data_IF_788814129828
#
_entry.id   IF_788814129828
#
_cell.length_a   1.000
_cell.length_b   1.000
_cell.length_c   1.000
_cell.angle_alpha   90.00
_cell.angle_beta   90.00
_cell.angle_gamma   90.00
#
_symmetry.space_group_name_H-M   'P 1'
#
loop_
_entity.id
_entity.type
_entity.pdbx_description
1 polymer ?
#
# COMPACT_ATOMS: atom_id res chain seq x y z
N UNK A 1 24.70 -25.65 -69.75
CA UNK A 1 24.82 -24.68 -68.28
C UNK A 1 23.50 -24.98 -67.68
N UNK A 2 23.06 -25.57 -66.55
CA UNK A 2 21.87 -25.17 -65.87
C UNK A 2 21.98 -24.66 -64.80
N UNK A 3 20.99 -23.31 -64.49
CA UNK A 3 20.75 -22.82 -63.25
C UNK A 3 20.32 -23.31 -62.54
N UNK A 4 20.80 -24.02 -61.10
CA UNK A 4 20.09 -24.63 -60.09
C UNK A 4 19.42 -22.98 -59.18
N UNK A 5 18.49 -22.59 -59.30
CA UNK A 5 17.70 -21.77 -58.46
C UNK A 5 17.25 -22.67 -56.95
N UNK A 6 18.28 -22.10 -55.87
CA UNK A 6 17.49 -22.38 -54.63
C UNK A 6 17.13 -21.31 -54.14
N UNK A 7 15.13 -21.40 -53.82
CA UNK A 7 14.50 -20.73 -53.07
C UNK A 7 14.37 -21.05 -51.65
N UNK A 8 15.28 -20.27 -50.41
CA UNK A 8 15.96 -20.32 -49.19
C UNK A 8 13.88 -20.26 -48.74
N UNK A 9 13.13 -20.92 -48.05
CA UNK A 9 12.09 -20.55 -47.26
C UNK A 9 12.70 -19.99 -46.05
N UNK A 10 12.34 -18.85 -46.02
CA UNK A 10 11.86 -18.06 -44.98
C UNK A 10 11.26 -18.44 -43.66
N UNK A 11 10.62 -19.73 -43.13
CA UNK A 11 9.64 -19.89 -42.11
C UNK A 11 9.87 -18.48 -40.61
N UNK A 12 8.82 -17.63 -40.99
CA UNK A 12 8.20 -17.18 -40.06
C UNK A 12 8.06 -17.72 -39.05
N UNK A 13 8.92 -18.09 -37.49
CA UNK A 13 8.18 -18.37 -36.34
C UNK A 13 7.84 -17.62 -36.36
N UNK A 14 6.13 -16.60 -36.44
CA UNK A 14 5.27 -15.85 -35.39
C UNK A 14 4.97 -17.19 -34.35
N UNK A 15 5.87 -16.73 -33.51
CA UNK A 15 5.57 -17.08 -32.09
C UNK A 15 4.01 -16.43 -31.84
N UNK A 16 3.59 -17.54 -31.66
CA UNK A 16 1.63 -17.15 -31.05
C UNK A 16 1.86 -16.51 -29.52
N UNK A 17 1.80 -15.27 -29.19
CA UNK A 17 2.19 -14.95 -27.81
C UNK A 17 0.48 -15.47 -26.93
N UNK A 18 1.16 -16.55 -26.47
CA UNK A 18 -0.30 -17.25 -25.55
C UNK A 18 -0.73 -16.02 -25.22
N UNK A 19 -2.52 -16.03 -25.37
CA UNK A 19 -3.60 -15.75 -24.52
C UNK A 19 -3.02 -15.63 -23.47
N UNK A 20 -3.44 -14.81 -22.67
CA UNK A 20 -3.27 -15.00 -20.68
C UNK A 20 -4.54 -15.77 -20.20
N UNK A 21 -4.17 -16.83 -19.58
CA UNK A 21 -5.35 -17.83 -19.24
C UNK A 21 -5.93 -17.05 -18.20
N UNK A 22 -7.26 -17.43 -17.66
CA UNK A 22 -7.48 -17.46 -16.57
C UNK A 22 -7.53 -18.35 -15.63
N UNK A 23 -7.24 -17.64 -14.31
CA UNK A 23 -6.90 -18.67 -13.06
C UNK A 23 -7.56 -18.66 -12.03
N UNK A 24 -8.12 -19.26 -11.43
CA UNK A 24 -8.32 -19.36 -9.93
C UNK A 24 -7.81 -19.78 -8.70
N UNK A 25 -8.12 -18.87 -7.57
CA UNK A 25 -7.40 -18.58 -6.22
C UNK A 25 -8.65 -18.32 -4.70
N UNK A 26 -7.94 -18.70 -4.05
CA UNK A 26 -8.65 -18.49 -3.02
C UNK A 26 -8.75 -16.85 -2.33
N UNK A 27 -7.91 -16.05 -2.54
CA UNK A 27 -7.91 -14.84 -2.71
C UNK A 27 -7.24 -14.05 -3.78
N UNK A 28 -7.62 -12.79 -4.21
CA UNK A 28 -7.35 -12.09 -4.92
C UNK A 28 -7.04 -10.46 -4.37
N UNK A 29 -5.73 -9.92 -4.83
CA UNK A 29 -5.26 -8.90 -3.85
C UNK A 29 -4.58 -7.80 -5.02
N UNK A 30 -5.37 -6.33 -4.40
CA UNK A 30 -5.34 -5.48 -5.63
C UNK A 30 -4.33 -4.49 -4.85
N UNK A 31 -3.51 -4.76 -5.83
CA UNK A 31 -2.01 -3.66 -5.09
C UNK A 31 -0.92 -4.16 -3.74
N UNK A 32 0.42 -4.02 -4.43
CA UNK A 32 1.12 -4.62 -3.58
C UNK A 32 2.37 -3.78 -2.63
N UNK A 33 1.13 -2.45 -2.31
CA UNK A 33 2.25 -1.94 -1.10
C UNK A 33 1.77 -2.54 0.09
N UNK A 34 1.80 -2.09 1.14
CA UNK A 34 1.57 -2.42 2.61
C UNK A 34 0.29 -3.18 3.42
N UNK A 35 -0.66 -2.76 2.65
CA UNK A 35 -1.53 -3.23 3.27
C UNK A 35 -1.87 -4.68 2.32
N UNK A 36 -1.60 -4.73 1.32
CA UNK A 36 -1.88 -5.79 0.09
C UNK A 36 -0.72 -7.01 0.46
N UNK A 37 0.33 -6.56 0.48
CA UNK A 37 1.28 -7.99 0.71
C UNK A 37 1.33 -8.28 2.17
N UNK A 38 0.68 -7.47 3.08
CA UNK A 38 0.29 -8.38 4.68
C UNK A 38 -0.69 -8.81 4.53
N UNK A 39 -2.09 -8.60 3.59
CA UNK A 39 -2.98 -9.83 3.42
C UNK A 39 -2.40 -10.48 3.17
N UNK A 40 -1.51 -10.51 1.86
CA UNK A 40 -1.24 -11.62 0.97
C UNK A 40 -0.57 -12.81 1.58
N UNK A 41 0.53 -12.32 2.58
CA UNK A 41 1.53 -13.59 3.69
C UNK A 41 0.15 -14.08 4.80
N UNK A 42 -0.26 -13.21 5.24
CA UNK A 42 -1.23 -13.82 6.29
C UNK A 42 -2.25 -14.46 5.78
N UNK A 43 -2.79 -14.01 4.51
CA UNK A 43 -3.86 -15.10 4.00
C UNK A 43 -3.17 -16.44 3.62
N UNK A 44 -1.94 -16.20 3.17
CA UNK A 44 -1.06 -18.17 2.50
C UNK A 44 -0.64 -18.48 3.95
N UNK A 45 -0.39 -17.88 4.66
CA UNK A 45 0.14 -18.66 5.65
C UNK A 45 -1.09 -19.28 7.15
N UNK A 46 -2.26 -18.40 6.38
CA UNK A 46 -4.35 -19.16 6.86
C UNK A 46 -4.47 -20.57 5.63
N UNK A 47 -3.43 -21.04 5.20
CA UNK A 47 -3.48 -22.06 4.19
C UNK A 47 -4.80 -21.75 2.50
N UNK A 48 -4.68 -20.06 2.45
CA UNK A 48 -5.34 -19.77 1.11
C UNK A 48 -4.58 -19.87 0.07
N UNK A 49 -4.80 -20.09 -1.32
CA UNK A 49 -3.84 -19.75 -2.66
C UNK A 49 -4.70 -18.62 -2.56
N UNK A 50 -3.18 -17.51 -3.23
CA UNK A 50 -3.28 -16.16 -2.86
C UNK A 50 -2.41 -15.47 -4.51
N UNK A 51 -3.30 -14.55 -5.21
CA UNK A 51 -2.44 -13.98 -6.37
C UNK A 51 -2.66 -12.10 -5.44
N UNK A 52 -1.35 -11.70 -5.72
CA UNK A 52 -1.80 -10.07 -6.09
C UNK A 52 -0.84 -9.51 -7.16
N UNK A 53 -1.94 -8.62 -7.69
CA UNK A 53 -1.91 -7.88 -9.13
C UNK A 53 -1.46 -6.50 -8.64
N UNK A 54 -0.37 -5.30 -8.99
CA UNK A 54 0.31 -4.53 -9.24
C UNK A 54 0.31 -3.73 -10.51
N UNK A 55 -0.33 -2.83 -10.96
CA UNK A 55 -0.13 -1.64 -11.86
C UNK A 55 1.43 -1.86 -12.36
N UNK A 56 1.75 -1.88 -10.88
CA UNK A 56 3.01 -0.57 -11.44
C UNK A 56 4.39 -2.15 -11.75
N UNK A 57 5.66 -1.49 -12.23
CA UNK A 57 6.73 -2.44 -12.33
C UNK A 57 7.37 -3.02 -11.14
N UNK A 58 7.25 -2.05 -10.08
CA UNK A 58 7.44 -2.73 -8.84
C UNK A 58 6.78 -2.31 -7.63
N UNK A 59 7.01 -3.34 -6.63
CA UNK A 59 5.90 -3.84 -5.21
C UNK A 59 6.23 -2.16 -4.39
N UNK A 60 5.40 -1.96 -3.50
CA UNK A 60 5.52 -1.04 -2.44
C UNK A 60 4.99 0.30 -2.29
N UNK A 61 4.13 0.54 -3.27
CA UNK A 61 3.20 1.95 -3.56
C UNK A 61 4.08 2.97 -2.92
N UNK A 62 2.77 3.56 -2.00
CA UNK A 62 2.97 4.34 -0.81
C UNK A 62 4.08 4.19 0.44
N UNK A 63 4.10 3.10 0.30
CA UNK A 63 4.42 2.59 1.94
C UNK A 63 5.45 2.74 1.75
N UNK A 64 6.37 2.38 0.77
CA UNK A 64 8.00 2.70 0.25
C UNK A 64 8.43 3.99 0.76
N UNK A 65 7.64 5.23 0.15
CA UNK A 65 7.94 6.84 0.78
C UNK A 65 8.05 6.68 2.30
N UNK A 66 7.23 5.97 2.78
CA UNK A 66 7.22 6.43 4.05
C UNK A 66 8.29 6.66 5.04
N UNK A 67 8.31 7.71 5.41
CA UNK A 67 9.95 8.42 6.20
C UNK A 67 9.87 8.08 8.21
N UNK A 68 8.48 8.30 7.93
CA UNK A 68 8.22 8.17 9.76
C UNK A 68 8.66 7.15 10.32
N UNK A 69 7.69 6.14 10.65
CA UNK A 69 7.66 5.09 11.21
C UNK A 69 6.01 4.70 12.11
N UNK A 70 6.21 2.92 12.13
CA UNK A 70 5.22 2.37 12.45
C UNK A 70 4.70 2.58 13.89
N UNK A 71 3.63 3.22 14.49
CA UNK A 71 3.19 3.33 15.39
C UNK A 71 2.02 2.73 16.69
N UNK A 72 3.10 2.07 17.49
CA UNK A 72 2.43 0.50 18.21
C UNK A 72 2.35 1.14 19.53
N UNK A 73 1.95 0.56 20.31
CA UNK A 73 1.70 0.84 21.73
C UNK A 73 1.68 -0.69 22.78
N UNK A 74 2.75 -0.39 23.93
CA UNK A 74 2.31 -1.49 24.29
C UNK A 74 3.18 -2.98 23.91
N UNK A 75 4.36 -2.29 23.42
CA UNK A 75 5.14 -3.07 23.25
C UNK A 75 7.06 -3.70 24.02
N UNK A 76 7.05 -4.63 24.12
CA UNK A 76 8.05 -4.53 25.14
C UNK A 76 9.39 -3.59 24.86
N UNK A 77 9.36 -2.81 23.52
CA UNK A 77 10.54 -2.48 23.06
C UNK A 77 10.19 -0.29 23.97
N UNK A 78 9.31 -0.14 23.64
CA UNK A 78 8.16 0.71 24.41
C UNK A 78 9.04 0.58 26.14
N UNK A 79 8.48 -0.60 26.62
CA UNK A 79 8.82 -0.75 28.18
C UNK A 79 10.30 -0.64 28.60
N UNK A 80 11.15 -1.28 27.46
CA UNK A 80 12.56 -1.21 27.44
C UNK A 80 12.90 0.23 27.93
N UNK A 81 12.25 1.23 27.25
CA UNK A 81 12.85 2.41 27.36
C UNK A 81 11.59 3.27 28.41
N UNK A 82 11.16 2.34 29.54
CA UNK A 82 10.26 3.44 30.15
C UNK A 82 9.14 4.37 30.07
N UNK A 83 8.87 3.60 28.59
CA UNK A 83 7.38 4.30 28.29
C UNK A 83 6.33 4.52 28.79
N UNK A 84 5.56 5.54 28.87
CA UNK A 84 4.17 4.50 29.89
C UNK A 84 3.42 5.35 29.05
N UNK A 85 2.59 4.45 28.22
CA UNK A 85 1.52 4.96 27.17
C UNK A 85 0.66 3.21 27.08
N UNK A 86 -0.87 3.37 26.69
CA UNK A 86 -1.67 2.75 26.81
C UNK A 86 -2.78 2.81 25.41
N UNK A 87 -3.24 1.60 25.28
CA UNK A 87 -3.53 1.90 24.04
C UNK A 87 -4.92 2.72 24.25
N UNK A 88 -5.59 3.22 25.53
CA UNK A 88 -6.37 5.10 25.77
C UNK A 88 -5.52 6.09 24.77
N UNK A 89 -4.54 5.57 25.47
CA UNK A 89 -4.01 7.09 25.64
C UNK A 89 -3.70 7.29 24.02
N UNK A 90 -3.12 5.97 23.06
CA UNK A 90 -3.12 6.31 21.40
C UNK A 90 -4.50 6.21 21.13
N UNK A 91 -5.33 5.42 21.78
CA UNK A 91 -6.87 5.79 21.03
C UNK A 91 -7.09 7.13 20.76
N UNK A 92 -7.08 7.90 22.16
CA UNK A 92 -7.47 9.29 22.49
C UNK A 92 -6.56 10.26 21.44
N UNK A 93 -5.24 10.28 21.57
CA UNK A 93 -4.58 10.74 20.19
C UNK A 93 -5.16 10.56 18.96
N UNK A 94 -5.54 9.74 18.53
CA UNK A 94 -5.57 9.19 17.09
C UNK A 94 -7.03 9.82 16.54
N UNK A 95 -7.94 9.88 17.80
CA UNK A 95 -9.33 10.61 17.68
C UNK A 95 -9.00 11.67 17.25
N UNK A 96 -8.58 12.28 18.60
CA UNK A 96 -8.09 13.86 18.46
C UNK A 96 -7.46 14.40 17.00
N UNK A 97 -6.26 13.72 16.66
CA UNK A 97 -5.47 13.83 15.55
C UNK A 97 -6.57 14.31 14.05
N UNK A 98 -7.70 12.93 14.55
CA UNK A 98 -8.25 13.02 13.33
C UNK A 98 -9.69 14.13 13.85
N UNK A 99 -9.49 15.20 14.30
CA UNK A 99 -10.75 15.54 15.04
C UNK A 99 -12.31 15.42 15.01
N UNK A 100 -11.93 14.06 15.26
CA UNK A 100 -12.83 12.97 15.87
C UNK A 100 -14.00 12.80 14.66
N UNK A 101 -13.57 12.73 13.54
CA UNK A 101 -14.00 12.67 12.25
C UNK A 101 -13.97 10.86 11.92
N UNK A 102 -12.99 10.24 12.73
CA UNK A 102 -12.43 8.65 12.66
C UNK A 102 -13.73 7.98 12.85
N UNK A 103 -14.05 7.02 12.23
CA UNK A 103 -14.95 5.57 12.95
C UNK A 103 -13.89 5.68 14.12
N UNK A 104 -14.58 5.05 15.39
CA UNK A 104 -14.38 4.81 16.71
C UNK A 104 -13.62 3.22 16.33
N UNK A 105 -14.37 2.46 15.92
CA UNK A 105 -14.23 1.02 15.88
C UNK A 105 -13.35 0.53 14.89
N UNK A 106 -12.66 1.50 13.67
CA UNK A 106 -11.90 0.96 12.99
C UNK A 106 -10.70 1.69 13.94
N UNK A 107 -10.51 2.61 14.86
CA UNK A 107 -9.16 3.65 15.80
C UNK A 107 -9.54 2.22 16.39
N UNK A 108 -10.50 1.55 17.41
CA UNK A 108 -10.27 0.64 18.09
C UNK A 108 -9.15 -0.50 17.77
N UNK A 109 -9.87 -1.03 16.90
CA UNK A 109 -9.06 -1.96 16.26
C UNK A 109 -7.58 -1.66 15.70
N UNK A 110 -6.96 -0.53 15.42
CA UNK A 110 -5.98 -0.11 14.87
C UNK A 110 -5.00 -0.52 16.29
N UNK A 111 -5.36 0.80 17.03
CA UNK A 111 -4.79 0.49 18.52
C UNK A 111 -4.87 -0.64 19.35
N UNK A 112 -5.82 -1.52 19.36
CA UNK A 112 -5.45 -2.55 20.40
C UNK A 112 -4.61 -4.02 19.48
N UNK A 113 -4.09 -3.96 18.12
CA UNK A 113 -3.47 -4.76 16.93
C UNK A 113 -2.38 -4.38 16.65
N UNK A 114 -1.89 -3.04 17.20
CA UNK A 114 -0.66 -2.57 16.72
C UNK A 114 0.61 -2.88 16.90
N UNK A 115 0.70 -3.67 18.30
CA UNK A 115 1.37 -4.00 18.98
C UNK A 115 2.03 -6.03 18.56
N UNK A 116 0.87 -6.41 17.80
CA UNK A 116 1.06 -7.51 17.45
C UNK A 116 1.20 -7.19 15.96
N UNK A 117 1.13 -6.19 15.33
CA UNK A 117 1.73 -6.02 13.95
C UNK A 117 2.78 -5.99 13.66
N UNK A 118 3.56 -4.96 15.11
CA UNK A 118 4.78 -4.90 15.07
C UNK A 118 5.44 -6.16 14.96
N UNK A 119 5.33 -7.17 15.92
CA UNK A 119 5.60 -8.41 16.37
C UNK A 119 5.15 -9.53 15.33
N UNK A 120 4.49 -9.34 14.46
CA UNK A 120 4.52 -9.92 13.69
C UNK A 120 5.51 -9.72 12.28
N UNK A 121 5.67 -8.33 11.87
CA UNK A 121 7.01 -8.18 10.77
C UNK A 121 8.27 -8.06 11.58
N UNK A 122 8.77 -8.43 12.86
CA UNK A 122 10.08 -9.06 13.45
C UNK A 122 9.74 -10.48 13.41
N UNK A 123 9.04 -10.95 13.22
CA UNK A 123 8.99 -12.65 13.19
C UNK A 123 9.09 -12.59 11.75
N UNK A 124 8.67 -12.02 10.79
CA UNK A 124 9.14 -12.12 9.00
C UNK A 124 10.72 -11.56 8.66
N UNK A 125 11.82 -11.07 9.53
CA UNK A 125 13.11 -10.50 9.81
C UNK A 125 12.79 -9.21 9.33
N UNK A 126 11.65 -8.29 9.72
CA UNK A 126 11.78 -7.09 10.06
C UNK A 126 12.72 -6.54 10.97
N UNK A 127 12.98 -5.19 11.00
CA UNK A 127 13.61 -4.63 12.42
C UNK A 127 12.95 -3.20 12.05
N UNK A 128 12.41 -3.28 13.14
CA UNK A 128 11.30 -2.10 13.91
C UNK A 128 11.68 -1.93 15.39
N UNK A 129 12.94 -1.95 15.91
CA UNK A 129 13.85 -2.07 17.42
C UNK A 129 13.46 -0.61 17.88
N UNK A 130 13.80 0.66 16.96
CA UNK A 130 13.91 1.77 17.24
C UNK A 130 12.61 2.29 17.84
N UNK A 131 12.49 2.54 19.43
CA UNK A 131 11.05 3.65 19.28
C UNK A 131 11.12 4.83 19.64
N UNK A 132 10.24 5.81 19.09
CA UNK A 132 10.69 7.19 19.17
C UNK A 132 9.39 8.19 19.50
N UNK A 133 9.48 9.50 19.16
CA UNK A 133 8.52 10.64 19.45
C UNK A 133 8.30 11.00 17.98
N UNK A 134 6.89 11.10 17.31
CA UNK A 134 6.84 11.81 16.27
C UNK A 134 5.79 12.61 16.72
N UNK A 135 5.81 14.14 15.57
CA UNK A 135 4.38 15.10 15.54
C UNK A 135 3.55 14.86 15.68
N UNK A 136 2.50 14.95 16.48
CA UNK A 136 0.75 13.95 17.01
C UNK A 136 0.81 13.11 18.04
N UNK A 137 2.02 12.33 18.23
CA UNK A 137 1.77 11.91 19.16
C UNK A 137 1.84 12.38 20.57
N UNK A 138 1.51 12.06 22.11
CA UNK A 138 1.70 12.18 23.43
C UNK A 138 2.75 11.38 24.11
N UNK A 139 3.30 10.01 23.40
CA UNK A 139 4.20 9.32 23.70
C UNK A 139 4.68 8.54 22.61
N UNK A 140 6.21 8.83 23.11
CA UNK A 140 7.32 7.43 22.21
C UNK A 140 6.42 6.46 21.76
N UNK A 141 6.11 6.32 20.54
CA UNK A 141 5.32 5.04 20.16
C UNK A 141 5.76 4.53 18.90
N UNK A 142 6.28 5.32 17.81
CA UNK A 142 7.02 5.35 16.52
C UNK A 142 7.72 4.50 16.98
N UNK A 143 7.99 3.26 16.01
CA UNK A 143 8.58 1.69 15.42
C UNK A 143 9.49 2.22 14.47
N UNK A 144 10.86 2.21 14.14
CA UNK A 144 11.47 2.23 13.38
C UNK A 144 12.89 1.44 13.12
N UNK A 145 13.23 1.06 11.84
CA UNK A 145 14.61 0.73 12.27
C UNK A 145 15.58 0.59 12.60
N UNK A 146 16.56 -0.01 13.13
CA UNK A 146 17.52 0.16 14.18
C UNK A 146 18.49 1.37 13.76
N UNK A 147 19.03 2.66 13.97
CA UNK A 147 19.44 4.09 13.54
C UNK A 147 18.67 4.36 12.84
N UNK A 148 17.44 4.62 13.42
CA UNK A 148 16.24 5.65 12.77
C UNK A 148 16.29 5.52 11.00
N UNK A 149 16.22 4.88 10.66
CA UNK A 149 16.46 4.40 9.37
C UNK A 149 14.82 4.68 8.77
N UNK A 150 14.26 5.02 7.33
CA UNK A 150 13.28 5.07 6.91
C UNK A 150 11.99 3.27 7.43
N UNK A 151 10.93 3.55 7.47
CA UNK A 151 10.32 2.84 7.91
C UNK A 151 9.62 1.85 6.48
N UNK A 152 9.26 2.39 5.81
CA UNK A 152 8.82 2.09 4.48
C UNK A 152 9.76 1.19 3.63
N UNK A 153 10.83 1.28 3.84
CA UNK A 153 11.79 0.45 2.33
C UNK A 153 11.80 -0.86 3.80
N UNK A 154 12.11 -0.80 4.35
CA UNK A 154 12.09 -1.98 5.61
C UNK A 154 10.72 -2.54 5.81
N UNK A 155 9.79 -1.90 5.85
CA UNK A 155 8.32 -3.20 5.44
C UNK A 155 7.96 -3.54 4.57
N UNK A 156 8.42 -3.12 3.19
CA UNK A 156 8.30 -3.53 1.98
C UNK A 156 9.11 -4.50 1.96
N UNK A 157 10.92 -4.49 1.98
CA UNK A 157 11.50 -5.56 2.32
C UNK A 157 11.32 -6.95 3.01
N UNK A 158 10.60 -6.24 3.76
CA UNK A 158 10.32 -7.85 4.84
C UNK A 158 8.86 -8.30 4.38
N UNK A 159 7.94 -7.37 3.85
CA UNK A 159 6.66 -8.33 2.77
C UNK A 159 6.87 -8.85 2.22
N UNK A 160 7.96 -8.39 1.32
CA UNK A 160 7.92 -8.87 -0.49
C UNK A 160 8.98 -10.18 -0.25
N UNK A 161 10.20 -9.96 0.91
CA UNK A 161 10.76 -11.35 1.20
C UNK A 161 10.01 -12.07 1.41
N UNK A 162 9.25 -12.03 2.11
CA UNK A 162 8.38 -12.89 3.29
C UNK A 162 7.16 -13.73 2.03
N UNK A 163 6.54 -13.06 0.85
CA UNK A 163 5.92 -13.81 -0.20
C UNK A 163 6.51 -13.95 -1.03
N UNK A 164 7.64 -14.08 -1.24
CA UNK A 164 8.78 -14.38 -1.70
C UNK A 164 9.25 -16.01 -1.46
N UNK A 165 9.57 -15.90 -0.44
CA UNK A 165 9.72 -17.46 0.60
C UNK A 165 8.55 -18.44 0.50
N UNK A 166 7.28 -17.71 0.10
CA UNK A 166 6.10 -18.50 0.40
C UNK A 166 5.49 -18.64 -0.75
N UNK A 167 6.29 -17.99 -2.10
CA UNK A 167 6.22 -18.53 -3.34
C UNK A 167 4.71 -17.84 -3.35
N UNK A 168 4.25 -17.00 -3.27
CA UNK A 168 3.02 -16.16 -3.49
C UNK A 168 2.96 -15.58 -4.89
N UNK A 169 2.36 -15.90 -5.51
CA UNK A 169 2.20 -15.33 -7.15
C UNK A 169 1.79 -13.21 -7.08
N UNK A 170 2.74 -12.54 -7.17
CA UNK A 170 2.99 -11.54 -6.77
C UNK A 170 3.04 -10.96 -8.41
N UNK A 171 2.01 -10.65 -9.40
CA UNK A 171 2.19 -10.40 -10.51
C UNK A 171 2.37 -8.02 -10.83
N UNK A 172 3.57 -8.03 -11.15
CA UNK A 172 3.83 -6.61 -10.94
C UNK A 172 3.36 -6.17 -12.86
N UNK A 173 2.79 -4.82 -13.17
CA UNK A 173 2.27 -4.49 -14.63
C UNK A 173 1.27 -5.20 -14.80
N UNK A 174 0.76 -5.61 -13.74
CA UNK A 174 -1.21 -6.10 -13.99
C UNK A 174 -2.26 -5.40 -13.81
N UNK A 175 -2.69 -4.21 -13.94
CA UNK A 175 -3.69 -3.60 -14.02
C UNK A 175 -5.29 -4.25 -13.69
N UNK A 176 -5.53 -3.84 -12.67
CA UNK A 176 -6.90 -4.51 -12.01
C UNK A 176 -7.99 -3.39 -12.70
N UNK A 177 -9.00 -3.87 -14.07
CA UNK A 177 -9.84 -3.38 -14.39
C UNK A 177 -11.60 -3.17 -14.23
N UNK A 178 -11.86 -4.38 -13.34
CA UNK A 178 -13.02 -4.94 -13.35
C UNK A 178 -13.16 -5.74 -11.66
N UNK A 179 -13.97 -4.81 -10.53
CA UNK A 179 -14.08 -6.19 -9.92
C UNK A 179 -15.45 -7.49 -10.39
N UNK A 180 -16.13 -8.34 -10.58
CA UNK A 180 -16.39 -9.27 -11.08
C UNK A 180 -17.37 -9.73 -9.39
N UNK A 181 -19.00 -9.55 -9.95
CA UNK A 181 -19.75 -9.93 -8.98
C UNK A 181 -20.98 -10.79 -9.95
N UNK A 182 -21.33 -11.71 -8.70
CA UNK A 182 -22.66 -12.57 -9.20
C UNK A 182 -23.78 -11.82 -9.59
N UNK A 183 -24.89 -12.64 -9.83
CA UNK A 183 -26.32 -11.95 -9.68
C UNK A 183 -26.67 -11.85 -7.97
N UNK A 184 -26.18 -12.06 -6.98
CA UNK A 184 -26.34 -11.72 -6.00
C UNK A 184 -25.74 -10.19 -5.59
N UNK A 185 -24.67 -9.97 -6.15
CA UNK A 185 -23.89 -9.21 -5.48
C UNK A 185 -22.67 -9.24 -5.03
N UNK A 186 -22.26 -10.46 -5.03
CA UNK A 186 -21.02 -11.57 -4.15
C UNK A 186 -19.77 -11.08 -5.34
N UNK A 187 -18.99 -10.36 -4.62
CA UNK A 187 -17.50 -10.71 -5.33
C UNK A 187 -17.28 -11.86 -5.76
N UNK A 188 -17.03 -12.02 -6.97
CA UNK A 188 -16.64 -13.69 -7.87
C UNK A 188 -14.69 -13.42 -8.46
N UNK A 189 -14.39 -12.44 -8.74
CA UNK A 189 -13.21 -12.32 -8.76
C UNK A 189 -12.76 -11.11 -9.56
N UNK A 190 -11.48 -10.72 -10.06
CA UNK A 190 -11.24 -10.00 -10.84
C UNK A 190 -10.85 -9.89 -12.26
N UNK A 191 -11.39 -8.73 -13.01
CA UNK A 191 -10.33 -8.57 -14.60
C UNK A 191 -9.47 -8.07 -14.62
N UNK A 192 -8.43 -8.40 -14.88
CA UNK A 192 -6.78 -7.57 -15.17
C UNK A 192 -6.82 -7.92 -16.37
N UNK A 193 -5.45 -6.84 -17.05
CA UNK A 193 -4.80 -6.41 -17.53
C UNK A 193 -3.23 -6.20 -17.60
N UNK A 194 -2.90 -7.42 -18.08
CA UNK A 194 -1.04 -7.99 -17.93
C UNK A 194 -0.55 -7.76 -19.23
N UNK A 195 0.79 -7.79 -19.31
CA UNK A 195 1.55 -7.79 -20.72
C UNK A 195 1.51 -8.99 -21.80
N UNK A 196 0.96 -9.58 -21.54
CA UNK A 196 0.26 -10.96 -22.38
C UNK A 196 -1.46 -10.61 -22.52
N UNK A 197 -2.07 -9.85 -22.65
CA UNK A 197 -3.45 -9.37 -22.47
C UNK A 197 -4.08 -9.53 -21.24
N UNK A 198 -5.54 -9.02 -21.25
CA UNK A 198 -6.59 -9.00 -20.62
C UNK A 198 -7.01 -10.63 -20.18
N UNK A 199 -7.19 -10.80 -19.03
CA UNK A 199 -7.97 -11.98 -18.22
C UNK A 199 -8.42 -11.93 -17.46
N UNK A 200 -8.80 -13.35 -16.74
CA UNK A 200 -10.06 -12.74 -15.67
C UNK A 200 -9.21 -13.83 -14.32
N UNK A 201 -9.47 -13.59 -12.92
CA UNK A 201 -8.71 -14.16 -11.60
C UNK A 201 -10.12 -14.41 -11.34
N UNK A 202 -10.97 -15.72 -11.03
CA UNK A 202 -11.70 -16.38 -10.06
C UNK A 202 -11.12 -16.48 -8.56
N UNK A 203 -12.09 -15.58 -7.81
CA UNK A 203 -11.41 -15.66 -6.77
C UNK A 203 -12.81 -15.90 -5.68
N UNK A 204 -12.77 -16.89 -4.51
CA UNK A 204 -13.92 -16.90 -3.51
C UNK A 204 -13.55 -15.28 -2.56
N UNK A 205 -13.12 -14.61 -2.81
CA UNK A 205 -12.55 -13.16 -1.92
C UNK A 205 -11.58 -12.30 -2.11
N UNK A 206 -11.79 -11.31 -2.36
CA UNK A 206 -11.07 -9.95 -2.94
C UNK A 206 -10.57 -9.08 -2.09
N UNK A 207 -9.14 -8.46 -1.55
CA UNK A 207 -8.97 -7.88 -0.85
C UNK A 207 -8.27 -6.12 -1.78
N UNK A 208 -9.35 -5.37 -1.74
CA UNK A 208 -8.76 -3.96 -2.17
C UNK A 208 -7.35 -3.26 -1.04
N UNK A 209 -6.50 -3.33 -1.73
CA UNK A 209 -5.56 -2.18 -1.58
C UNK A 209 -4.72 -1.70 -1.92
N UNK A 210 -5.69 -0.83 -3.07
CA UNK A 210 -4.71 -0.55 -4.09
C UNK A 210 -4.43 1.35 -3.94
N UNK A 211 -4.80 1.25 -2.51
CA UNK A 211 -4.03 2.61 -1.73
C UNK A 211 -5.01 3.87 -2.05
N UNK A 212 -4.58 5.08 -2.01
CA UNK A 212 -5.37 6.61 -2.54
C UNK A 212 -5.60 6.94 -3.58
N UNK A 213 -5.53 8.35 -3.80
CA UNK A 213 -5.57 8.75 -5.30
C UNK A 213 -4.85 10.35 -4.92
N UNK A 214 -4.10 10.66 -4.27
CA UNK A 214 -3.24 11.61 -4.09
C UNK A 214 -1.80 12.09 -5.19
N UNK A 215 -1.93 10.96 -5.86
CA UNK A 215 -1.01 11.28 -7.17
C UNK A 215 -2.31 11.76 -8.66
N UNK A 216 -3.25 11.36 -8.30
CA UNK A 216 -4.85 11.86 -9.66
C UNK A 216 -4.65 13.32 -8.72
N UNK A 217 -4.28 14.34 -9.61
CA UNK A 217 -4.24 15.67 -9.35
C UNK A 217 -6.26 16.22 -10.12
N UNK A 218 -6.83 15.18 -10.74
CA UNK A 218 -8.44 16.06 -11.43
C UNK A 218 -8.91 15.34 -9.97
N UNK A 219 -8.76 14.24 -9.17
CA UNK A 219 -9.51 13.72 -8.34
C UNK A 219 -9.49 14.43 -7.12
N UNK A 220 -7.79 14.97 -6.61
CA UNK A 220 -7.85 15.92 -5.83
C UNK A 220 -8.15 17.27 -6.02
N UNK A 221 -8.19 17.58 -6.98
CA UNK A 221 -8.92 19.32 -7.39
C UNK A 221 -10.51 19.02 -7.16
N UNK A 222 -10.73 17.55 -7.61
CA UNK A 222 -12.67 17.62 -8.00
C UNK A 222 -12.84 17.50 -6.22
N UNK A 223 -12.45 16.98 -5.06
CA UNK A 223 -12.90 16.68 -3.85
C UNK A 223 -12.53 17.89 -2.91
N UNK A 224 -10.73 18.78 -3.59
CA UNK A 224 -10.62 20.20 -2.53
C UNK A 224 -9.74 20.93 -3.49
N UNK A 225 -10.76 21.47 -4.06
CA UNK A 225 -10.55 22.75 -5.08
C UNK A 225 -9.55 23.40 -5.10
N UNK A 226 -9.29 23.99 -3.73
CA UNK A 226 -7.77 24.80 -3.43
C UNK A 226 -6.47 23.72 -3.50
N UNK A 227 -6.79 22.72 -3.59
CA UNK A 227 -5.61 21.90 -3.67
C UNK A 227 -4.78 21.68 -5.17
N UNK A 228 -5.89 22.06 -6.42
CA UNK A 228 -5.63 22.05 -7.62
C UNK A 228 -4.16 22.85 -7.92
N UNK A 229 -3.45 21.61 -8.41
CA UNK A 229 -2.18 22.35 -8.75
C UNK A 229 -0.61 22.38 -8.24
N UNK A 230 -1.30 21.15 -6.97
CA UNK A 230 0.01 21.25 -5.83
C UNK A 230 0.46 20.01 -6.15
N UNK A 231 1.95 20.08 -6.03
CA UNK A 231 2.56 18.93 -5.66
C UNK A 231 2.22 18.10 -5.39
N UNK A 232 2.60 16.54 -5.35
CA UNK A 232 2.44 15.31 -4.52
C UNK A 232 3.27 14.62 -4.14
N UNK A 233 3.55 14.33 -2.79
CA UNK A 233 4.20 13.29 -2.33
C UNK A 233 4.27 11.62 -3.05
N UNK A 234 3.20 11.30 -2.90
CA UNK A 234 2.42 10.09 -3.33
C UNK A 234 3.42 9.21 -4.55
N UNK A 235 3.16 8.37 -4.41
CA UNK A 235 3.74 7.08 -5.43
C UNK A 235 2.71 7.71 -6.71
N UNK A 236 3.24 7.68 -8.16
CA UNK A 236 2.92 7.62 -9.15
C UNK A 236 1.49 6.87 -9.49
N UNK A 237 1.36 5.83 -9.24
CA UNK A 237 0.73 4.43 -8.71
C UNK A 237 -0.44 5.30 -7.57
N UNK A 238 -0.59 5.56 -7.01
CA UNK A 238 -2.01 6.41 -6.05
C UNK A 238 -3.11 7.16 -7.10
N UNK A 239 -3.33 6.59 -7.49
CA UNK A 239 -4.43 7.50 -8.82
C UNK A 239 -5.71 6.88 -8.46
N UNK A 240 -6.51 6.27 -7.10
CA UNK A 240 -7.12 5.88 -6.79
C UNK A 240 -8.24 5.04 -7.61
N UNK A 241 -7.41 3.56 -8.16
CA UNK A 241 -8.75 2.89 -9.28
C UNK A 241 -9.20 2.15 -7.89
N UNK A 242 -8.50 1.37 -6.88
CA UNK A 242 -9.97 0.46 -6.07
C UNK A 242 -10.82 1.52 -5.52
N UNK A 243 -10.85 2.99 -4.97
CA UNK A 243 -11.76 3.49 -5.36
C UNK A 243 -13.01 3.29 -5.71
N UNK A 244 -12.62 3.70 -7.51
CA UNK A 244 -13.43 3.85 -8.49
C UNK A 244 -14.07 2.21 -9.12
N UNK A 245 -13.13 1.73 -8.86
CA UNK A 245 -13.09 -0.67 -9.07
C UNK A 245 -14.94 -0.66 -8.16
N UNK A 246 -14.33 -0.02 -6.79
CA UNK A 246 -15.30 -0.38 -5.80
C UNK A 246 -16.70 0.40 -5.46
N UNK A 247 -16.41 1.70 -6.10
CA UNK A 247 -18.04 2.51 -6.06
C UNK A 247 -18.22 2.05 -7.11
N UNK A 248 -18.34 1.25 -8.46
CA UNK A 248 -18.88 0.73 -9.56
C UNK A 248 -19.57 -0.63 -8.90
N UNK A 249 -19.04 -1.26 -7.79
CA UNK A 249 -20.13 -2.06 -7.24
C UNK A 249 -20.78 -2.16 -6.32
N UNK A 250 -20.62 -0.86 -6.20
CA UNK A 250 -21.94 -0.24 -4.95
C UNK A 250 -21.48 -0.06 -3.21
N UNK A 251 -20.08 0.14 -3.24
CA UNK A 251 -19.37 0.57 -2.32
C UNK A 251 -19.02 2.06 -1.83
N UNK A 252 -19.79 2.60 -0.97
CA UNK A 252 -19.53 3.90 -0.40
C UNK A 252 -18.21 4.40 -0.05
N UNK A 253 -18.07 5.70 -0.78
CA UNK A 253 -16.75 6.33 -0.83
C UNK A 253 -17.46 7.49 0.33
N UNK A 254 -16.14 7.84 1.33
CA UNK A 254 -16.58 8.66 2.61
C UNK A 254 -15.43 9.11 2.66
N UNK A 255 -15.43 10.71 3.34
CA UNK A 255 -14.33 11.60 3.48
C UNK A 255 -13.25 11.73 2.16
N UNK A 256 -14.08 11.91 1.31
CA UNK A 256 -12.88 11.94 0.04
C UNK A 256 -12.40 13.22 -0.03
N UNK A 257 -12.91 14.31 0.71
CA UNK A 257 -11.96 15.66 1.16
C UNK A 257 -11.29 15.86 1.87
N UNK A 258 -10.86 14.97 3.12
CA UNK A 258 -10.01 14.69 3.95
C UNK A 258 -8.54 14.14 3.63
N UNK A 259 -7.64 14.95 2.88
CA UNK A 259 -6.75 14.64 2.36
C UNK A 259 -5.97 16.06 3.16
N UNK A 260 -4.64 14.62 3.23
CA UNK A 260 -3.59 15.58 4.04
C UNK A 260 -2.62 16.23 3.61
N UNK A 261 -2.33 17.45 3.66
CA UNK A 261 -1.07 18.19 3.16
C UNK A 261 -0.11 18.38 3.88
N UNK A 262 0.95 17.99 3.12
CA UNK A 262 2.33 18.04 3.87
C UNK A 262 2.97 19.17 3.82
N UNK A 263 3.53 20.03 5.13
CA UNK A 263 3.94 21.89 5.16
C UNK A 263 5.57 21.73 5.10
N UNK A 264 6.43 20.63 4.67
CA UNK A 264 7.44 20.38 4.14
C UNK A 264 8.09 19.25 3.31
N UNK A 265 7.97 19.86 2.25
CA UNK A 265 8.09 19.18 1.03
C UNK A 265 8.97 20.59 0.11
N UNK A 266 10.16 19.99 -0.52
CA UNK A 266 11.11 20.56 -0.93
C UNK A 266 10.28 20.83 -2.30
N UNK A 267 10.01 22.09 -2.86
CA UNK A 267 9.36 22.33 -4.24
C UNK A 267 10.20 21.52 -5.85
N UNK A 268 8.97 21.47 -6.04
CA UNK A 268 9.44 21.09 -7.87
C UNK A 268 10.26 20.01 -7.59
N UNK A 269 10.37 19.30 -6.81
CA UNK A 269 11.18 18.12 -6.55
C UNK A 269 9.86 16.82 -5.95
N UNK A 270 9.14 17.20 -5.17
CA UNK A 270 8.02 16.79 -4.28
C UNK A 270 8.59 15.40 -3.32
N UNK A 271 10.32 15.86 -2.64
CA UNK A 271 10.67 14.94 -1.70
C UNK A 271 10.28 15.66 -0.17
N UNK A 272 10.10 14.42 0.79
CA UNK A 272 8.95 14.92 1.98
C UNK A 272 10.22 14.74 2.77
N UNK A 273 10.11 16.28 3.64
CA UNK A 273 11.21 16.51 5.14
C UNK A 273 10.46 15.55 5.63
N UNK A 274 10.60 14.61 6.43
CA UNK A 274 9.89 13.81 7.62
C UNK A 274 9.18 14.62 8.78
N UNK A 275 8.41 14.48 9.32
CA UNK A 275 7.94 15.20 10.43
C UNK A 275 8.82 14.51 11.77
N UNK A 276 9.71 13.33 11.45
CA UNK A 276 10.44 13.72 13.00
C UNK A 276 11.61 14.55 12.84
N UNK A 277 11.68 15.55 11.98
CA UNK A 277 12.17 17.08 12.11
C UNK A 277 11.07 18.22 13.04
N UNK A 278 10.16 18.16 12.90
CA UNK A 278 9.15 18.94 13.71
C UNK A 278 9.25 18.32 15.23
N UNK A 279 9.01 17.28 15.29
CA UNK A 279 8.84 15.92 16.45
C UNK A 279 10.26 16.24 17.36
N UNK A 280 11.24 16.51 16.61
CA UNK A 280 12.28 16.84 17.67
C UNK A 280 12.60 19.04 17.73
N UNK A 281 11.62 19.44 17.55
CA UNK A 281 11.80 20.66 17.98
C UNK A 281 11.59 21.58 16.73
N UNK A 282 12.35 20.99 15.47
CA UNK A 282 12.13 21.91 14.60
C UNK A 282 11.07 22.98 14.39
N UNK A 283 11.38 24.25 13.63
CA UNK A 283 10.24 25.16 13.88
C UNK A 283 10.20 25.64 11.81
N UNK A 284 9.55 26.01 11.53
CA UNK A 284 9.33 26.70 9.97
C UNK A 284 9.91 28.47 10.28
N UNK A 285 10.38 28.90 10.07
CA UNK A 285 10.57 30.37 9.74
C UNK A 285 10.81 30.93 8.44
N UNK A 286 10.10 32.36 8.41
CA UNK A 286 10.23 33.00 7.10
C UNK A 286 11.56 33.04 6.70
N UNK A 287 11.67 33.71 5.90
CA UNK A 287 13.48 34.12 5.00
C UNK A 287 13.27 35.35 5.53
N UNK A 288 12.20 36.03 5.93
CA UNK A 288 12.64 37.73 6.41
C UNK A 288 12.80 37.70 8.27
#
# INVERSE_FOLDING_TARGET
MKKILVAAAVMACFGTAGAAEDITVDVAVIGAGGAGLSAAVQAHELGANVVVVEKMAMVGGNTVRAAGGLNAVGTALQQAKGTKDSVEIMFYDTMKGGHWLNDPALVRTLVTKSASSVYWLLAHGGDLRDVGLMAGASQPRTHRPTGGALVGPEVVRTLYTAAKNLKIDVRTNTHAEQILTDKSGRVVGLKVKGKDGTYTIHSKALVDAAGGFGANNEMVAKYVPRLKGFATTNHPGATGDGLLLAEKIGAQLIQMDQIQTHPTVVPNVGEMITEAVRGNGAVLINKD
#
